data_IF_211836154894
#
_entry.id   IF_211836154894
#
_cell.length_a   1.000
_cell.length_b   1.000
_cell.length_c   1.000
_cell.angle_alpha   90.00
_cell.angle_beta   90.00
_cell.angle_gamma   90.00
#
_symmetry.space_group_name_H-M   'P 1'
#
loop_
_entity.id
_entity.type
_entity.pdbx_description
1 polymer ?
#
# COMPACT_ATOMS: atom_id res chain seq x y z
N UNK A 1 -9.77 0.62 7.74
CA UNK A 1 -9.76 -0.62 8.34
C UNK A 1 -10.32 -1.87 6.95
N UNK A 2 -9.50 -3.03 6.55
CA UNK A 2 -10.05 -4.10 6.14
C UNK A 2 -10.00 -5.34 6.60
N UNK A 3 -11.08 -6.06 6.24
CA UNK A 3 -11.11 -7.63 6.85
C UNK A 3 -10.44 -8.37 6.02
N UNK A 4 -10.41 -9.66 6.06
CA UNK A 4 -9.81 -10.70 5.36
C UNK A 4 -10.97 -12.02 4.25
N UNK A 5 -12.78 -11.18 4.69
CA UNK A 5 -13.32 -11.83 3.76
C UNK A 5 -13.48 -10.37 2.85
N UNK A 6 -12.88 -9.55 2.84
CA UNK A 6 -13.04 -8.20 1.44
C UNK A 6 -13.81 -7.41 1.69
N UNK A 7 -13.94 -7.26 3.11
CA UNK A 7 -14.91 -6.08 3.60
C UNK A 7 -14.04 -5.05 4.04
N UNK A 8 -14.51 -3.36 4.47
CA UNK A 8 -13.50 -2.78 4.63
C UNK A 8 -14.75 -1.71 4.93
N UNK A 9 -14.11 -0.54 6.17
CA UNK A 9 -14.93 0.39 6.83
C UNK A 9 -13.64 1.91 6.74
N UNK A 10 -14.55 2.96 6.09
CA UNK A 10 -13.67 4.02 6.36
C UNK A 10 -14.35 5.02 7.51
N UNK A 11 -14.13 5.51 8.03
CA UNK A 11 -14.80 6.46 8.72
C UNK A 11 -13.82 7.66 9.50
N UNK A 12 -14.20 8.76 10.09
CA UNK A 12 -13.19 9.78 10.72
C UNK A 12 -12.64 9.45 11.65
N UNK A 13 -11.16 9.76 12.00
CA UNK A 13 -10.04 9.74 12.93
C UNK A 13 -10.66 10.13 14.27
N UNK A 14 -11.64 11.47 14.47
CA UNK A 14 -12.28 11.81 15.05
C UNK A 14 -13.22 11.09 16.42
N UNK A 15 -13.82 10.30 15.58
CA UNK A 15 -14.91 9.21 15.72
C UNK A 15 -14.20 8.35 17.20
N UNK A 16 -12.43 8.08 16.84
CA UNK A 16 -11.94 7.41 17.61
C UNK A 16 -11.19 8.51 18.96
N UNK A 17 -12.09 8.25 19.94
CA UNK A 17 -11.72 9.40 21.13
C UNK A 17 -9.68 9.06 21.69
N UNK A 18 -9.31 9.59 21.96
CA UNK A 18 -7.95 9.71 22.89
C UNK A 18 -8.00 8.69 23.83
N UNK A 19 -7.37 8.16 24.27
CA UNK A 19 -7.25 7.09 24.95
C UNK A 19 -6.08 6.00 25.53
N UNK A 20 -6.06 6.34 26.86
CA UNK A 20 -4.91 6.10 27.81
C UNK A 20 -4.76 4.20 27.49
N UNK A 21 -3.12 4.19 28.06
CA UNK A 21 -2.85 2.54 27.68
C UNK A 21 -3.66 1.83 27.84
N UNK A 22 -4.08 1.98 29.17
CA UNK A 22 -4.93 0.61 30.10
C UNK A 22 -6.64 0.60 29.41
N UNK A 23 -6.58 1.22 27.96
CA UNK A 23 -7.57 1.27 28.09
C UNK A 23 -8.24 -0.22 26.64
N UNK A 24 -9.38 -0.54 26.74
CA UNK A 24 -9.78 -1.60 25.94
C UNK A 24 -9.71 -1.26 24.63
N UNK A 25 -9.62 -0.61 24.23
CA UNK A 25 -9.96 0.55 22.86
C UNK A 25 -11.38 0.36 22.81
N UNK A 26 -11.88 0.98 21.50
CA UNK A 26 -13.01 0.74 20.75
C UNK A 26 -12.87 -0.33 19.31
N UNK A 27 -14.59 0.12 19.41
CA UNK A 27 -14.55 -1.18 18.11
C UNK A 27 -14.58 -0.23 16.71
N UNK A 28 -13.59 -0.82 15.83
CA UNK A 28 -13.55 -0.06 14.41
C UNK A 28 -14.38 -0.36 13.30
N UNK A 29 -14.83 -1.92 13.34
CA UNK A 29 -15.88 -2.96 12.04
C UNK A 29 -16.57 -3.81 12.96
N UNK A 30 -17.46 -4.26 12.22
CA UNK A 30 -18.33 -5.50 12.95
C UNK A 30 -18.13 -6.58 11.98
N UNK A 31 -16.98 -7.63 11.92
CA UNK A 31 -16.92 -8.46 11.43
C UNK A 31 -18.31 -9.39 10.56
N UNK A 32 -17.73 -9.88 9.49
CA UNK A 32 -19.05 -10.86 8.98
C UNK A 32 -19.56 -12.49 9.23
N UNK A 33 -18.31 -12.62 10.02
CA UNK A 33 -18.22 -13.95 10.65
C UNK A 33 -17.21 -14.26 11.40
N UNK A 34 -17.30 -15.47 12.19
CA UNK A 34 -16.45 -15.76 13.28
C UNK A 34 -15.19 -15.75 12.48
N UNK A 35 -14.48 -16.71 11.50
CA UNK A 35 -13.50 -16.56 10.59
C UNK A 35 -12.64 -15.51 10.23
N UNK A 36 -13.43 -14.32 10.02
CA UNK A 36 -12.85 -12.87 9.65
C UNK A 36 -12.48 -12.10 10.83
N UNK A 37 -11.31 -11.99 10.09
CA UNK A 37 -10.42 -10.46 11.26
C UNK A 37 -10.08 -9.51 9.77
N UNK A 38 -9.88 -8.27 11.18
CA UNK A 38 -8.91 -7.59 10.43
C UNK A 38 -7.44 -7.51 9.34
N UNK A 39 -7.44 -7.35 8.60
CA UNK A 39 -5.91 -7.71 7.92
C UNK A 39 -5.14 -6.27 7.72
N UNK A 40 -6.02 -5.41 8.20
CA UNK A 40 -4.72 -4.30 8.49
C UNK A 40 -6.05 -2.81 8.26
N UNK A 41 -4.87 -1.49 8.94
CA UNK A 41 -5.69 -0.53 8.78
C UNK A 41 -4.49 0.69 8.62
N UNK A 42 -5.49 1.27 7.85
CA UNK A 42 -4.54 2.89 7.28
C UNK A 42 -4.63 3.76 7.58
N UNK A 43 -4.13 5.18 7.32
CA UNK A 43 -4.67 6.47 7.41
C UNK A 43 -4.74 7.06 5.94
N UNK A 44 -5.41 7.54 5.51
CA UNK A 44 -5.71 8.28 4.34
C UNK A 44 -5.23 9.63 4.44
N UNK A 45 -3.97 9.66 3.52
CA UNK A 45 -3.13 11.06 3.75
C UNK A 45 -2.64 11.24 3.09
N UNK A 46 -2.50 10.50 1.46
CA UNK A 46 -1.62 10.75 0.20
C UNK A 46 -3.24 10.60 -0.96
N UNK A 47 -2.90 11.66 -1.90
CA UNK A 47 -3.96 11.31 -3.14
C UNK A 47 -3.58 10.06 -3.69
N UNK A 48 -4.38 9.13 -2.97
CA UNK A 48 -3.48 8.06 -3.74
C UNK A 48 -4.87 7.11 -4.02
N UNK A 49 -4.62 5.54 -4.32
CA UNK A 49 -5.24 4.59 -4.27
C UNK A 49 -5.66 3.62 -3.10
N UNK A 50 -6.23 2.64 -2.90
CA UNK A 50 -6.59 1.79 -2.08
C UNK A 50 -6.13 0.39 -2.53
N UNK A 51 -4.75 0.17 -2.34
CA UNK A 51 -4.63 -1.42 -2.97
C UNK A 51 -4.90 -2.38 -1.86
N UNK A 52 -5.84 -3.60 -2.43
CA UNK A 52 -5.79 -4.96 -2.09
C UNK A 52 -5.33 -6.18 -2.52
N UNK A 53 -5.01 -6.84 -1.87
CA UNK A 53 -4.61 -8.02 -2.50
C UNK A 53 -4.87 -9.44 -1.43
N UNK A 54 -5.03 -10.26 -1.77
CA UNK A 54 -5.39 -11.99 -1.57
C UNK A 54 -4.27 -12.56 -1.43
N UNK A 55 -4.56 -13.70 -0.80
CA UNK A 55 -3.34 -14.82 -0.58
C UNK A 55 -3.37 -15.61 -1.91
N UNK A 56 -4.29 -15.48 -3.05
CA UNK A 56 -4.38 -16.37 -4.23
C UNK A 56 -3.58 -15.26 -5.43
N UNK A 57 -2.97 -14.41 -4.71
CA UNK A 57 -2.07 -13.42 -5.78
C UNK A 57 -3.24 -12.37 -6.65
N UNK A 58 -4.40 -11.96 -6.27
CA UNK A 58 -5.45 -11.33 -7.35
C UNK A 58 -5.29 -10.06 -5.89
N UNK A 59 -5.58 -9.14 -7.18
CA UNK A 59 -5.49 -7.75 -5.95
C UNK A 59 -5.79 -6.59 -6.96
N UNK A 60 -6.01 -5.55 -6.52
CA UNK A 60 -6.38 -4.42 -7.15
C UNK A 60 -6.24 -3.11 -6.71
N UNK A 61 -6.03 -1.92 -7.22
CA UNK A 61 -6.08 -0.55 -6.40
C UNK A 61 -7.49 -0.28 -6.84
N UNK A 62 -8.31 0.57 -5.78
CA UNK A 62 -9.74 1.72 -5.93
C UNK A 62 -9.53 2.79 -5.31
N UNK A 63 -9.81 3.95 -5.93
CA UNK A 63 -10.10 5.42 -5.92
C UNK A 63 -11.14 5.10 -4.40
N UNK A 64 -10.26 5.87 -3.33
CA UNK A 64 -10.67 6.59 -1.98
C UNK A 64 -12.07 7.03 -1.81
N UNK A 65 -12.55 7.73 -3.01
CA UNK A 65 -13.78 8.15 -3.34
C UNK A 65 -14.43 7.26 -3.23
N UNK A 66 -14.71 6.15 -3.72
CA UNK A 66 -15.65 4.87 -4.10
C UNK A 66 -15.95 3.82 -3.00
N UNK A 67 -14.89 4.76 -1.16
CA UNK A 67 -15.45 3.99 -0.26
C UNK A 67 -16.20 4.85 0.59
N UNK A 68 -17.68 5.16 1.02
CA UNK A 68 -18.16 6.82 1.04
C UNK A 68 -17.31 5.90 3.11
N UNK A 69 -17.57 7.36 3.86
CA UNK A 69 -17.32 7.40 5.08
C UNK A 69 -18.61 6.95 6.05
N UNK A 70 -18.93 6.31 6.46
CA UNK A 70 -19.43 5.30 7.97
C UNK A 70 -19.60 5.96 9.47
N UNK A 71 -20.13 5.92 9.76
CA UNK A 71 -19.92 5.63 11.71
C UNK A 71 -19.21 4.42 11.65
N UNK A 72 -18.21 4.89 12.38
CA UNK A 72 -17.23 3.43 13.36
C UNK A 72 -17.98 2.66 14.00
N UNK A 73 -17.59 0.91 13.70
CA UNK A 73 -18.37 -0.21 13.99
C UNK A 73 -19.45 -0.91 13.27
N UNK A 74 -19.34 0.28 12.07
CA UNK A 74 -20.59 -1.00 11.20
C UNK A 74 -19.66 -2.16 10.28
N UNK A 75 -20.75 -2.29 9.74
CA UNK A 75 -20.54 -3.85 8.55
C UNK A 75 -19.25 -3.61 7.83
N UNK A 76 -19.08 -2.25 7.33
CA UNK A 76 -18.52 -1.87 6.20
C UNK A 76 -18.97 -2.14 4.77
N UNK A 77 -18.51 -1.84 3.80
CA UNK A 77 -18.66 -1.87 2.27
C UNK A 77 -17.82 -2.92 1.63
N UNK A 78 -18.23 -3.86 0.66
CA UNK A 78 -17.60 -5.00 0.39
C UNK A 78 -15.96 -3.95 -0.66
N UNK A 79 -14.95 -4.65 -0.43
CA UNK A 79 -13.93 -3.93 -1.06
C UNK A 79 -13.14 -5.10 -2.17
N UNK A 80 -13.33 -6.13 -1.85
CA UNK A 80 -12.94 -7.47 -2.82
C UNK A 80 -13.70 -8.31 -2.52
N UNK A 81 -14.09 -9.02 -3.90
CA UNK A 81 -14.79 -10.31 -3.82
C UNK A 81 -14.22 -11.50 -3.51
N UNK A 82 -13.81 -11.93 -2.18
CA UNK A 82 -12.90 -13.06 -2.28
C UNK A 82 -13.86 -14.18 -2.38
N UNK A 83 -12.95 -15.41 -2.86
CA UNK A 83 -13.79 -16.20 -3.95
C UNK A 83 -13.01 -17.35 -3.09
N UNK A 84 -13.18 -18.95 -3.72
CA UNK A 84 -12.31 -20.05 -3.89
C UNK A 84 -10.75 -19.56 -4.86
N UNK A 85 -11.61 -18.86 -6.19
CA UNK A 85 -10.33 -18.56 -6.75
C UNK A 85 -9.34 -17.49 -6.59
N UNK A 86 -9.89 -16.49 -5.72
CA UNK A 86 -9.21 -15.10 -5.33
C UNK A 86 -8.51 -15.69 -3.41
N UNK A 87 -9.04 -16.73 -2.83
CA UNK A 87 -8.67 -16.42 -1.46
C UNK A 87 -9.37 -15.50 -0.61
N UNK A 88 -8.88 -15.47 0.28
CA UNK A 88 -8.92 -14.55 1.46
C UNK A 88 -8.22 -13.34 1.47
N UNK A 89 -8.43 -12.07 1.74
CA UNK A 89 -8.23 -10.86 1.64
C UNK A 89 -6.40 -10.72 2.71
N UNK A 90 -5.32 -10.32 2.21
CA UNK A 90 -4.36 -10.24 3.14
C UNK A 90 -3.80 -8.79 3.36
N UNK A 91 -4.13 -8.10 2.73
CA UNK A 91 -3.50 -6.86 2.65
C UNK A 91 -4.63 -5.92 2.36
N UNK A 92 -4.17 -5.12 3.23
CA UNK A 92 -5.18 -3.21 2.32
C UNK A 92 -4.20 -2.27 3.06
N UNK A 93 -3.78 -1.39 1.90
CA UNK A 93 -3.02 -0.11 1.97
C UNK A 93 -3.25 0.87 1.26
N UNK A 94 -3.27 2.32 1.41
CA UNK A 94 -2.49 3.18 0.65
C UNK A 94 -1.42 3.29 -0.20
N UNK A 95 -1.36 3.87 -1.85
CA UNK A 95 -0.09 3.80 -2.39
C UNK A 95 -0.62 4.64 -3.35
N UNK A 96 0.45 5.11 -4.18
CA UNK A 96 0.51 6.21 -5.14
C UNK A 96 1.55 5.47 -6.08
N UNK A 97 1.20 6.18 -7.22
CA UNK A 97 1.98 5.59 -9.00
C UNK A 97 3.46 5.27 -8.43
N UNK A 98 4.16 5.96 -7.92
CA UNK A 98 5.30 6.00 -7.48
C UNK A 98 6.21 5.30 -6.83
N UNK A 99 5.23 4.65 -5.89
CA UNK A 99 5.59 3.24 -5.09
C UNK A 99 5.59 2.21 -5.99
N UNK A 100 6.44 1.00 -4.73
CA UNK A 100 6.83 0.15 -5.16
C UNK A 100 6.10 -0.99 -4.04
N UNK A 101 6.03 -2.42 -4.33
CA UNK A 101 5.34 -3.28 -3.39
C UNK A 101 6.34 -4.22 -3.33
N UNK A 102 6.55 -4.69 -2.32
CA UNK A 102 7.06 -6.17 -2.18
C UNK A 102 6.03 -7.29 -1.73
N UNK A 103 6.58 -8.36 -2.40
CA UNK A 103 5.60 -9.39 -1.97
C UNK A 103 6.11 -10.46 -1.23
N UNK A 104 5.62 -10.84 -0.39
CA UNK A 104 6.37 -12.45 -0.04
C UNK A 104 5.00 -13.04 0.24
N UNK A 105 5.94 -14.50 -0.45
CA UNK A 105 5.04 -15.68 0.04
C UNK A 105 5.58 -16.52 0.91
N UNK A 106 4.81 -17.79 0.94
CA UNK A 106 4.81 -18.46 1.94
C UNK A 106 6.11 -19.67 2.12
N UNK A 107 6.47 -19.44 0.21
CA UNK A 107 7.71 -20.21 0.31
C UNK A 107 8.75 -19.60 0.45
N UNK A 108 8.77 -18.22 0.63
CA UNK A 108 10.07 -17.39 1.46
C UNK A 108 10.27 -16.77 -0.45
N UNK A 109 9.57 -16.81 -1.35
CA UNK A 109 9.75 -15.98 -2.25
C UNK A 109 9.84 -14.66 -2.10
N UNK A 110 10.45 -13.27 -2.63
CA UNK A 110 10.85 -12.20 -2.49
C UNK A 110 10.02 -11.52 -4.09
N UNK A 111 9.10 -10.65 -4.42
CA UNK A 111 8.37 -9.93 -5.52
C UNK A 111 8.77 -9.09 -5.05
N UNK A 112 9.41 -7.83 -6.39
CA UNK A 112 9.41 -6.93 -6.10
C UNK A 112 8.27 -6.46 -7.19
N UNK A 113 6.95 -5.35 -7.07
CA UNK A 113 5.99 -5.08 -8.28
C UNK A 113 6.00 -3.30 -8.15
N UNK A 114 6.22 -2.61 -9.10
CA UNK A 114 5.48 -1.28 -9.11
C UNK A 114 4.15 -0.83 -9.12
N UNK A 115 3.84 -0.05 -8.56
CA UNK A 115 2.39 0.24 -8.37
C UNK A 115 1.84 0.80 -9.40
N UNK A 116 2.45 1.61 -10.30
CA UNK A 116 1.85 2.05 -11.75
C UNK A 116 1.35 0.71 -12.42
N UNK A 117 1.97 -0.38 -12.29
CA UNK A 117 1.43 -1.40 -13.50
C UNK A 117 0.12 -1.97 -13.22
N UNK A 118 -0.58 -1.77 -11.78
CA UNK A 118 -1.42 -2.57 -11.41
C UNK A 118 -2.92 -1.67 -11.36
N UNK A 119 -3.58 -2.49 -12.27
CA UNK A 119 -4.77 -1.39 -12.94
C UNK A 119 -5.74 -0.93 -11.34
N UNK A 120 -6.41 0.79 -11.76
CA UNK A 120 -7.08 1.18 -10.49
C UNK A 120 -8.34 0.47 -11.56
N UNK A 121 -9.57 -0.18 -10.47
CA UNK A 121 -11.24 -0.75 -10.90
C UNK A 121 -11.96 -0.71 -9.81
N UNK A 122 -13.36 -0.75 -9.88
CA UNK A 122 -13.85 -0.46 -9.05
C UNK A 122 -13.75 -1.55 -7.40
N UNK A 123 -14.74 -0.70 -6.74
CA UNK A 123 -14.97 -1.54 -5.26
C UNK A 123 -15.17 -3.42 -5.42
N UNK A 124 -16.49 -3.62 -6.55
CA UNK A 124 -17.22 -5.12 -6.18
C UNK A 124 -16.08 -5.68 -7.01
N UNK A 125 -14.91 -5.92 -7.45
CA UNK A 125 -14.31 -7.00 -8.17
C UNK A 125 -13.29 -8.13 -7.77
N UNK A 126 -13.01 -9.20 -8.46
CA UNK A 126 -12.08 -9.96 -7.89
C UNK A 126 -10.53 -9.58 -7.91
N UNK A 127 -10.49 -8.34 -9.02
CA UNK A 127 -9.30 -7.87 -8.90
C UNK A 127 -8.64 -8.49 -9.89
N UNK A 128 -7.50 -8.26 -10.63
CA UNK A 128 -6.17 -8.81 -11.18
C UNK A 128 -5.37 -9.52 -10.70
N UNK A 129 -4.60 -10.58 -11.44
CA UNK A 129 -3.63 -11.05 -10.70
C UNK A 129 -1.86 -10.54 -10.81
N UNK A 130 -2.10 -9.92 -10.02
CA UNK A 130 -0.78 -9.64 -9.42
C UNK A 130 0.36 -10.33 -9.64
N UNK A 131 0.58 -11.66 -9.25
CA UNK A 131 1.55 -12.41 -9.36
C UNK A 131 1.00 -13.79 -9.53
N UNK A 132 1.78 -14.36 -10.20
CA UNK A 132 1.84 -15.37 -10.28
C UNK A 132 2.43 -16.47 -9.99
N UNK A 133 1.60 -17.09 -9.30
CA UNK A 133 1.93 -18.56 -7.91
C UNK A 133 2.00 -19.99 -8.27
N UNK A 134 3.01 -20.26 -7.86
CA UNK A 134 2.99 -21.79 -8.20
C UNK A 134 1.90 -22.66 -7.22
N UNK A 135 1.59 -23.91 -7.61
CA UNK A 135 0.10 -24.80 -7.02
C UNK A 135 0.76 -24.91 -5.52
N UNK A 136 -0.16 -24.57 -4.49
CA UNK A 136 0.14 -24.90 -3.20
C UNK A 136 0.80 -23.59 -2.02
N UNK A 137 1.36 -22.18 -2.98
CA UNK A 137 1.61 -21.31 -2.69
C UNK A 137 1.06 -20.52 -2.32
N UNK A 138 0.18 -19.66 -1.31
CA UNK A 138 -0.07 -18.24 -1.15
C UNK A 138 1.07 -17.59 -0.51
N UNK A 139 0.50 -15.81 -0.86
CA UNK A 139 0.98 -14.70 -0.31
C UNK A 139 0.91 -14.31 1.15
N UNK A 140 1.68 -14.84 1.73
CA UNK A 140 2.20 -14.37 3.21
C UNK A 140 2.37 -13.15 4.08
N UNK A 141 2.65 -11.76 3.12
CA UNK A 141 2.91 -10.35 3.52
C UNK A 141 2.87 -10.06 2.17
N UNK A 142 2.69 -8.84 2.23
CA UNK A 142 2.51 -7.14 1.03
C UNK A 142 3.38 -5.81 1.68
N UNK A 143 3.96 -5.41 1.49
CA UNK A 143 4.67 -4.23 1.96
C UNK A 143 4.47 -3.56 1.10
N UNK A 144 4.85 -1.92 1.16
CA UNK A 144 4.70 -1.03 0.72
C UNK A 144 6.45 -0.21 0.26
N UNK A 145 6.86 0.28 -0.56
CA UNK A 145 8.60 0.81 -0.46
C UNK A 145 8.00 2.03 -0.78
N UNK A 146 8.30 2.76 -0.25
CA UNK A 146 8.08 4.29 -0.55
C UNK A 146 9.89 4.94 -1.79
N UNK A 147 9.72 4.43 -3.07
CA UNK A 147 10.38 4.98 -3.77
C UNK A 147 10.88 6.25 -3.68
N UNK A 148 12.07 7.06 -3.06
CA UNK A 148 12.72 7.97 -2.83
C UNK A 148 12.85 8.56 -4.40
N UNK A 149 12.21 9.73 -5.49
CA UNK A 149 12.96 9.85 -6.29
C UNK A 149 14.36 10.31 -6.11
N UNK A 150 15.43 9.63 -6.19
CA UNK A 150 16.61 10.50 -6.73
C UNK A 150 16.75 11.16 -7.71
N UNK A 151 16.72 12.29 -7.35
CA UNK A 151 16.71 13.57 -8.29
C UNK A 151 18.09 13.24 -8.42
N UNK A 152 17.94 13.73 -9.82
CA UNK A 152 19.04 13.90 -10.63
C UNK A 152 20.18 14.81 -9.76
N UNK A 153 21.36 13.72 -9.30
CA UNK A 153 22.49 13.69 -9.02
C UNK A 153 23.16 15.03 -9.74
N UNK A 154 23.00 16.22 -9.02
CA UNK A 154 24.34 17.35 -9.10
C UNK A 154 25.87 16.75 -9.40
N UNK A 155 25.90 16.32 -10.14
CA UNK A 155 27.58 16.32 -10.83
C UNK A 155 27.76 17.74 -10.87
N UNK A 156 28.68 18.19 -9.75
CA UNK A 156 29.10 19.58 -9.68
C UNK A 156 30.32 18.77 -10.17
N UNK A 157 30.80 19.51 -11.28
CA UNK A 157 32.06 18.96 -12.00
C UNK A 157 32.67 20.15 -11.48
N UNK A 158 33.74 19.98 -10.53
CA UNK A 158 35.00 20.63 -10.09
C UNK A 158 35.67 20.17 -10.73
N UNK A 159 35.81 21.04 -11.81
CA UNK A 159 36.76 21.36 -13.14
C UNK A 159 36.76 23.22 -13.41
N UNK A 160 37.26 24.01 -12.42
CA UNK A 160 37.98 25.52 -12.77
C UNK A 160 38.35 26.02 -12.08
N UNK A 161 39.70 25.55 -11.38
CA UNK A 161 40.18 26.38 -10.15
C UNK A 161 41.98 26.49 -10.63
N UNK A 162 42.38 25.95 -11.59
CA UNK A 162 44.02 25.72 -11.73
C UNK A 162 44.36 26.11 -13.25
N UNK A 163 44.04 27.63 -13.85
CA UNK A 163 44.65 28.22 -14.82
C UNK A 163 44.65 30.05 -14.30
N UNK A 164 44.47 30.13 -13.30
CA UNK A 164 45.05 31.52 -13.35
C UNK A 164 45.92 31.79 -12.04
N UNK A 165 47.50 31.09 -12.16
CA UNK A 165 48.72 31.67 -11.48
C UNK A 165 49.78 31.38 -12.39
N UNK A 166 50.10 31.74 -13.61
CA UNK A 166 50.99 31.20 -14.18
C UNK A 166 51.12 32.53 -15.78
N UNK A 167 50.62 33.89 -15.43
CA UNK A 167 50.84 34.74 -16.26
C UNK A 167 50.74 36.30 -15.43
N UNK A 168 51.55 36.21 -14.62
CA UNK A 168 52.09 37.61 -13.71
C UNK A 168 53.40 37.52 -13.53
N UNK A 169 54.32 36.70 -14.19
CA UNK A 169 55.70 36.99 -14.26
C UNK A 169 57.11 37.32 -14.66
N UNK A 170 56.37 37.72 -16.13
CA UNK A 170 57.26 38.36 -17.12
C UNK A 170 57.03 39.71 -17.42
N UNK A 171 56.98 41.18 -17.02
CA UNK A 171 57.50 42.12 -16.78
C UNK A 171 58.12 42.85 -16.14
N UNK A 172 59.28 43.02 -16.26
CA UNK A 172 60.20 43.77 -15.28
C UNK A 172 61.28 43.51 -16.21
#
# INVERSE_FOLDING_TARGET
MGTSEGKSIRFFEGDVRPSGRKTMGVKGITLGSKDDHVVGMLVVKREGTILVATEKGMGKRTDVLQYRTQTRAGKGVMTMRCTDKTGKMVSIMEVVDSDDLIIITDSGVLMRQRVHDIRTIGRVTQGVKLVKLDDGTSISSITRVISEETGPEKIESKSESHRESHMESQRE
#
